data_IF_230777314728
#
_entry.id   IF_230777314728
#
_cell.length_a   1.000
_cell.length_b   1.000
_cell.length_c   1.000
_cell.angle_alpha   90.00
_cell.angle_beta   90.00
_cell.angle_gamma   90.00
#
_symmetry.space_group_name_H-M   'P 1'
#
loop_
_entity.id
_entity.type
_entity.pdbx_description
1 polymer ?
#
# COMPACT_ATOMS: atom_id res chain seq x y z
N UNK A 1 15.97 -44.12 79.94
CA UNK A 1 15.24 -43.60 79.10
C UNK A 1 14.83 -44.12 77.55
N UNK A 2 14.18 -44.45 77.25
CA UNK A 2 13.48 -44.89 76.07
C UNK A 2 12.84 -43.62 74.85
N UNK A 3 13.79 -43.16 73.72
CA UNK A 3 13.15 -42.35 72.54
C UNK A 3 12.80 -43.42 70.98
N UNK A 4 11.61 -43.66 71.41
CA UNK A 4 10.75 -44.32 69.41
C UNK A 4 11.09 -43.14 68.74
N UNK A 5 11.83 -43.73 67.74
CA UNK A 5 11.88 -43.10 66.82
C UNK A 5 10.58 -43.80 65.40
N UNK A 6 9.16 -42.93 65.55
CA UNK A 6 8.54 -43.45 64.46
C UNK A 6 9.02 -43.12 62.54
N UNK A 7 9.24 -43.52 61.77
CA UNK A 7 9.23 -43.40 60.67
C UNK A 7 7.76 -43.93 59.39
N UNK A 8 7.88 -42.65 59.30
CA UNK A 8 6.59 -42.05 58.10
C UNK A 8 7.03 -42.31 56.62
N UNK A 9 6.61 -43.38 56.14
CA UNK A 9 7.12 -43.42 54.31
C UNK A 9 5.73 -42.96 53.38
N UNK A 10 6.22 -41.97 52.95
CA UNK A 10 4.94 -40.99 51.93
C UNK A 10 6.02 -41.73 50.28
N UNK A 11 4.80 -42.46 50.02
CA UNK A 11 4.55 -42.99 48.52
C UNK A 11 4.40 -41.72 47.33
N UNK A 12 5.39 -41.08 46.68
CA UNK A 12 5.01 -40.46 45.57
C UNK A 12 4.43 -41.18 44.47
N UNK A 13 2.98 -40.70 44.26
CA UNK A 13 2.65 -41.01 43.14
C UNK A 13 3.21 -40.08 41.85
N UNK A 14 4.07 -40.72 40.91
CA UNK A 14 4.22 -39.88 39.61
C UNK A 14 2.94 -40.21 38.95
N UNK A 15 2.19 -38.31 38.37
CA UNK A 15 1.04 -38.38 37.49
C UNK A 15 1.89 -38.03 36.40
N UNK A 16 2.59 -38.52 35.53
CA UNK A 16 3.18 -38.15 33.78
C UNK A 16 2.07 -37.19 33.61
N UNK A 17 1.49 -35.66 33.44
CA UNK A 17 1.07 -35.06 32.19
C UNK A 17 2.14 -34.98 31.06
N UNK A 18 1.38 -35.71 30.24
CA UNK A 18 2.11 -35.08 28.61
C UNK A 18 1.34 -33.58 28.47
N UNK A 19 2.32 -32.90 28.40
CA UNK A 19 1.85 -31.83 27.92
C UNK A 19 1.93 -31.54 26.48
N UNK A 20 0.99 -31.21 26.01
CA UNK A 20 0.54 -30.94 24.55
C UNK A 20 0.39 -29.69 24.32
N UNK A 21 2.16 -29.03 23.84
CA UNK A 21 2.19 -27.61 23.61
C UNK A 21 1.50 -26.84 22.26
N UNK A 22 0.30 -27.03 22.63
CA UNK A 22 -0.67 -26.13 22.13
C UNK A 22 -0.25 -24.83 22.53
N UNK A 23 0.59 -23.98 21.14
CA UNK A 23 0.86 -22.30 22.21
C UNK A 23 -0.57 -21.69 22.53
N UNK A 24 -0.67 -21.55 23.81
CA UNK A 24 -1.93 -20.44 24.07
C UNK A 24 -2.11 -19.01 23.24
N UNK A 25 -2.83 -18.93 22.94
CA UNK A 25 -2.94 -17.65 22.10
C UNK A 25 -3.95 -16.61 23.61
N UNK A 26 -2.65 -15.96 23.58
CA UNK A 26 -2.79 -14.43 24.60
C UNK A 26 -4.36 -14.05 24.36
N UNK A 27 -5.28 -14.78 25.25
CA UNK A 27 -6.54 -13.81 25.04
C UNK A 27 -6.36 -12.42 25.83
N UNK A 28 -6.75 -11.62 24.85
CA UNK A 28 -6.85 -10.69 25.61
C UNK A 28 -8.27 -10.08 25.53
N UNK A 29 -9.24 -10.22 26.22
CA UNK A 29 -10.86 -9.92 26.46
C UNK A 29 -11.57 -10.14 25.55
N UNK A 30 -11.67 -11.44 24.88
CA UNK A 30 -12.03 -11.70 23.99
C UNK A 30 -12.45 -10.89 22.65
N UNK A 31 -11.60 -10.08 22.25
CA UNK A 31 -11.79 -9.36 20.92
C UNK A 31 -10.73 -10.43 20.12
N UNK A 32 -11.33 -9.79 18.71
CA UNK A 32 -10.30 -10.14 17.80
C UNK A 32 -9.03 -9.64 17.83
N UNK A 33 -7.80 -10.12 17.05
CA UNK A 33 -6.42 -9.29 16.94
C UNK A 33 -6.37 -8.74 15.61
N UNK A 34 -6.68 -7.48 15.31
CA UNK A 34 -5.86 -7.10 14.27
C UNK A 34 -4.71 -6.59 14.08
N UNK A 35 -3.92 -7.23 13.05
CA UNK A 35 -2.53 -6.55 12.83
C UNK A 35 -2.29 -5.86 11.57
N UNK A 36 -1.96 -4.52 11.71
CA UNK A 36 -1.97 -3.63 10.67
C UNK A 36 -0.35 -2.95 10.13
N UNK A 37 -0.47 -3.22 8.88
CA UNK A 37 0.90 -3.17 8.55
C UNK A 37 1.01 -2.00 7.35
N UNK A 38 2.05 -0.78 7.63
CA UNK A 38 2.09 0.04 6.56
C UNK A 38 3.46 0.36 5.99
N UNK A 39 3.86 0.57 5.11
CA UNK A 39 5.21 0.63 4.50
C UNK A 39 5.84 1.82 4.68
N UNK A 40 5.04 2.57 4.71
CA UNK A 40 5.60 4.38 5.07
C UNK A 40 4.35 5.30 5.29
N UNK A 41 4.90 6.36 5.73
CA UNK A 41 3.44 7.21 6.34
C UNK A 41 3.58 8.16 4.72
N UNK A 42 1.97 8.14 3.96
CA UNK A 42 1.76 9.08 2.97
C UNK A 42 0.27 9.37 2.86
N UNK A 43 -0.12 10.36 2.08
CA UNK A 43 -1.52 10.72 2.19
C UNK A 43 -2.52 9.30 1.87
N UNK A 44 -2.38 8.96 0.72
CA UNK A 44 -3.09 8.12 0.37
C UNK A 44 -3.18 6.49 1.12
N UNK A 45 -1.60 6.15 2.00
CA UNK A 45 -1.52 4.90 2.80
C UNK A 45 -2.57 5.22 3.73
N UNK A 46 -2.46 6.49 4.61
CA UNK A 46 -2.96 6.79 5.52
C UNK A 46 -4.56 6.80 5.59
N UNK A 47 -5.26 6.92 4.12
CA UNK A 47 -6.40 7.34 3.66
C UNK A 47 -7.02 5.74 3.80
N UNK A 48 -6.04 5.01 3.26
CA UNK A 48 -6.48 3.24 2.59
C UNK A 48 -6.75 2.53 4.29
N UNK A 49 -5.42 3.06 5.13
CA UNK A 49 -5.48 2.67 6.79
C UNK A 49 -6.91 3.02 7.39
N UNK A 50 -7.19 4.46 7.21
CA UNK A 50 -8.29 4.91 8.14
C UNK A 50 -9.58 4.28 7.45
N UNK A 51 -9.77 3.95 5.87
CA UNK A 51 -10.63 3.46 5.45
C UNK A 51 -11.10 1.95 5.79
N UNK A 52 -9.84 1.10 5.93
CA UNK A 52 -9.68 -0.22 6.25
C UNK A 52 -10.48 -0.47 7.60
N UNK A 53 -9.93 0.62 8.67
CA UNK A 53 -11.25 -0.03 9.80
C UNK A 53 -12.09 0.86 9.88
N UNK A 54 -12.79 1.97 9.58
CA UNK A 54 -14.16 2.35 9.35
C UNK A 54 -14.61 1.39 8.70
N UNK A 55 -14.68 0.57 6.95
CA UNK A 55 -15.13 -0.82 6.61
C UNK A 55 -15.17 -1.65 8.03
N UNK A 56 -14.34 -1.56 8.85
CA UNK A 56 -14.52 -3.09 9.62
C UNK A 56 -15.26 -2.56 10.44
N UNK A 57 -15.69 -0.91 10.90
CA UNK A 57 -16.60 -0.99 12.10
C UNK A 57 -17.89 -0.79 11.51
N UNK A 58 -18.24 -0.51 10.04
CA UNK A 58 -19.35 -0.43 9.55
C UNK A 58 -20.02 -1.66 9.90
N UNK A 59 -19.19 -2.96 9.56
CA UNK A 59 -19.93 -4.06 9.47
C UNK A 59 -19.68 -4.70 10.88
N UNK A 60 -19.44 -3.64 11.72
CA UNK A 60 -20.00 -4.29 13.45
C UNK A 60 -18.62 -4.41 13.84
N UNK A 61 -17.29 -4.53 13.51
CA UNK A 61 -16.10 -4.84 14.44
C UNK A 61 -15.68 -3.53 14.98
N UNK A 62 -16.58 -3.28 15.44
CA UNK A 62 -15.62 -1.96 16.75
C UNK A 62 -14.50 -1.78 17.71
N UNK A 63 -14.16 -0.97 18.41
CA UNK A 63 -13.02 -0.95 19.62
C UNK A 63 -13.42 -1.89 20.42
N UNK A 64 -14.79 -2.68 20.89
CA UNK A 64 -15.44 -3.13 21.99
C UNK A 64 -15.04 -4.71 20.86
N UNK A 65 -15.15 -5.02 19.83
CA UNK A 65 -14.67 -6.19 19.15
C UNK A 65 -13.63 -6.50 18.86
N UNK A 66 -12.68 -5.75 18.48
CA UNK A 66 -10.87 -5.87 18.09
C UNK A 66 -10.24 -5.17 18.66
N UNK A 67 -9.01 -5.80 18.95
CA UNK A 67 -7.86 -5.05 19.03
C UNK A 67 -7.06 -4.65 18.20
N UNK A 68 -6.69 -3.70 17.79
CA UNK A 68 -5.56 -3.78 16.47
C UNK A 68 -4.11 -3.17 16.89
N UNK A 69 -3.58 -3.91 16.51
CA UNK A 69 -1.85 -3.77 16.57
C UNK A 69 -1.37 -2.92 14.96
N UNK A 70 -1.11 -1.64 15.26
CA UNK A 70 -0.55 -0.72 14.11
C UNK A 70 0.65 -0.70 13.81
N UNK A 71 1.48 -0.84 12.66
CA UNK A 71 2.95 -0.95 12.72
C UNK A 71 3.35 -0.14 11.47
N UNK A 72 3.80 0.80 10.84
CA UNK A 72 4.53 1.80 10.35
C UNK A 72 6.24 0.99 10.11
N UNK A 73 6.71 0.63 8.88
CA UNK A 73 7.60 0.32 8.26
C UNK A 73 8.61 1.88 8.33
N UNK A 74 8.24 2.39 8.32
CA UNK A 74 9.03 4.06 7.53
C UNK A 74 9.86 4.03 6.67
N UNK A 75 9.47 3.32 5.46
CA UNK A 75 10.27 3.03 4.06
C UNK A 75 11.43 1.90 4.09
N UNK A 76 11.22 1.04 5.73
CA UNK A 76 12.55 0.18 5.79
C UNK A 76 12.43 -0.95 5.43
N UNK A 77 12.83 -1.71 4.88
CA UNK A 77 12.99 -3.07 4.41
C UNK A 77 13.20 -4.03 5.58
N UNK A 78 14.18 -3.95 6.50
CA UNK A 78 14.13 -4.91 7.84
C UNK A 78 13.62 -4.37 8.70
N UNK A 79 12.87 -3.06 8.38
CA UNK A 79 11.66 -2.58 9.89
C UNK A 79 10.80 -4.04 9.18
N UNK A 80 10.20 -4.22 7.67
CA UNK A 80 9.02 -5.04 7.64
C UNK A 80 9.22 -6.30 7.76
N UNK A 81 10.42 -6.59 7.88
CA UNK A 81 10.99 -8.32 8.00
C UNK A 81 10.84 -8.41 9.68
N UNK A 82 10.96 -7.58 10.28
CA UNK A 82 11.25 -7.40 11.90
C UNK A 82 9.24 -7.26 12.25
N UNK A 83 8.53 -6.18 11.37
CA UNK A 83 7.11 -6.43 11.99
C UNK A 83 6.24 -7.74 11.28
N UNK A 84 6.79 -8.34 10.39
CA UNK A 84 6.27 -9.68 9.84
C UNK A 84 6.43 -10.55 10.84
N UNK A 85 7.68 -10.96 11.42
CA UNK A 85 8.17 -11.86 12.30
C UNK A 85 7.42 -11.90 13.57
N UNK A 86 7.24 -10.62 13.93
CA UNK A 86 6.21 -9.96 15.02
C UNK A 86 5.20 -10.56 15.42
N UNK A 87 3.94 -10.56 14.00
CA UNK A 87 3.01 -10.60 13.65
C UNK A 87 2.96 -12.43 13.41
N UNK A 88 3.89 -12.68 12.47
CA UNK A 88 3.51 -14.34 13.00
C UNK A 88 3.82 -14.79 14.68
N UNK A 89 4.91 -14.20 15.11
CA UNK A 89 4.73 -14.77 16.64
C UNK A 89 3.91 -14.49 17.51
N UNK A 90 2.82 -13.42 17.30
CA UNK A 90 1.52 -13.22 17.80
C UNK A 90 0.36 -13.58 17.54
N UNK A 91 0.51 -14.27 16.53
CA UNK A 91 -0.68 -14.94 15.69
C UNK A 91 -1.75 -14.15 15.65
N UNK A 92 -1.80 -13.26 15.13
CA UNK A 92 -3.64 -11.74 15.03
C UNK A 92 -4.55 -13.03 13.96
N UNK A 93 -5.71 -12.64 14.75
CA UNK A 93 -6.95 -13.48 13.61
C UNK A 93 -6.81 -12.96 12.46
N UNK A 94 -6.36 -11.96 11.90
CA UNK A 94 -6.36 -11.15 10.48
C UNK A 94 -5.12 -10.08 10.33
N UNK A 95 -4.30 -10.15 9.28
CA UNK A 95 -3.41 -8.99 8.78
C UNK A 95 -4.07 -8.23 7.87
N UNK A 96 -3.95 -7.03 8.11
CA UNK A 96 -3.94 -6.31 6.85
C UNK A 96 -2.64 -5.66 6.10
N UNK A 97 -2.17 -5.98 5.32
CA UNK A 97 -0.60 -5.41 4.73
C UNK A 97 -1.66 -3.86 3.47
N UNK A 98 -0.77 -2.61 3.75
CA UNK A 98 -1.02 -1.97 3.40
C UNK A 98 0.38 -1.21 2.69
N UNK A 99 0.32 -1.42 1.36
CA UNK A 99 1.12 -1.40 0.00
C UNK A 99 1.84 -2.17 -0.25
N UNK A 100 2.11 -2.79 -1.79
CA UNK A 100 2.69 -3.82 -2.18
C UNK A 100 4.36 -4.18 -1.40
N UNK A 101 5.18 -3.45 -0.33
CA UNK A 101 6.34 -3.72 -0.28
C UNK A 101 5.97 -4.27 1.49
N UNK A 102 4.67 -4.15 1.84
CA UNK A 102 4.58 -4.29 3.24
C UNK A 102 3.41 -6.28 3.01
N UNK A 103 2.43 -6.28 1.89
CA UNK A 103 2.35 -7.25 1.71
C UNK A 103 3.39 -8.34 1.40
N UNK A 104 4.17 -7.94 0.33
CA UNK A 104 5.09 -9.26 0.24
C UNK A 104 5.79 -9.27 1.37
N UNK A 105 6.21 -8.56 2.39
CA UNK A 105 7.33 -8.65 3.57
C UNK A 105 6.13 -9.53 4.39
N UNK A 106 4.98 -9.61 5.01
CA UNK A 106 4.19 -10.15 5.23
C UNK A 106 3.63 -11.94 4.72
N UNK A 107 3.59 -12.24 3.40
CA UNK A 107 3.27 -13.16 2.97
C UNK A 107 4.59 -14.02 2.85
N UNK A 108 5.19 -13.67 2.65
CA UNK A 108 6.75 -14.23 2.38
C UNK A 108 6.73 -15.15 4.24
N UNK A 109 6.22 -14.45 4.67
CA UNK A 109 6.99 -14.95 6.37
C UNK A 109 5.53 -15.64 6.82
N UNK A 110 4.69 -15.80 6.59
CA UNK A 110 3.03 -16.01 7.12
C UNK A 110 2.23 -16.65 5.97
N UNK A 111 2.27 -18.25 6.19
CA UNK A 111 1.69 -18.77 5.12
C UNK A 111 0.01 -19.06 5.42
N UNK A 112 -0.20 -18.86 6.82
CA UNK A 112 -1.82 -19.86 7.85
C UNK A 112 -2.31 -19.16 8.07
N UNK A 113 -2.29 -17.40 8.32
CA UNK A 113 -3.19 -16.86 8.66
C UNK A 113 -3.93 -15.95 7.84
N UNK A 114 -4.84 -15.40 7.65
CA UNK A 114 -5.52 -14.45 6.55
C UNK A 114 -4.75 -13.55 6.27
N UNK A 115 -4.68 -12.92 5.19
CA UNK A 115 -4.22 -11.47 4.83
C UNK A 115 -4.78 -11.01 3.83
N UNK A 116 -5.15 -9.92 3.92
CA UNK A 116 -5.97 -8.78 3.59
C UNK A 116 -4.82 -7.81 2.97
N UNK A 117 -4.71 -7.68 1.88
CA UNK A 117 -3.83 -6.70 1.15
C UNK A 117 -4.59 -5.14 0.87
N UNK A 118 -4.38 -4.02 0.89
CA UNK A 118 -5.11 -2.60 0.40
C UNK A 118 -3.79 -2.09 -0.09
N UNK A 119 -4.06 -1.09 -1.19
CA UNK A 119 -2.95 -0.40 -2.24
C UNK A 119 -2.07 -0.88 -2.26
N UNK A 120 -2.44 -2.18 -3.10
CA UNK A 120 -1.68 -2.99 -4.09
C UNK A 120 -1.94 -3.28 -5.36
N UNK A 121 -0.78 -2.44 -5.68
CA UNK A 121 -1.03 -2.39 -8.05
C UNK A 121 -1.67 -3.74 -8.48
N UNK A 122 -0.57 -4.66 -8.04
CA UNK A 122 -0.91 -5.84 -8.86
C UNK A 122 -0.32 -7.24 -8.06
N UNK A 123 -1.64 -7.79 -7.23
CA UNK A 123 -1.19 -8.92 -6.65
C UNK A 123 -0.79 -10.05 -7.71
N UNK A 124 -0.48 -10.78 -8.62
CA UNK A 124 -0.62 -11.79 -8.72
C UNK A 124 0.97 -10.99 -9.50
N UNK A 125 1.33 -10.35 -9.93
CA UNK A 125 2.83 -9.87 -10.40
C UNK A 125 3.57 -9.63 -9.02
N UNK A 126 2.86 -8.91 -7.77
CA UNK A 126 3.69 -9.37 -7.03
C UNK A 126 3.86 -10.49 -6.40
N UNK A 127 3.41 -11.71 -6.79
CA UNK A 127 3.35 -12.91 -6.27
C UNK A 127 2.89 -13.13 -5.14
N UNK A 128 1.84 -12.63 -4.93
CA UNK A 128 0.85 -12.39 -3.69
C UNK A 128 -0.48 -13.67 -4.06
N UNK A 129 -0.68 -13.90 -5.12
CA UNK A 129 -1.58 -14.77 -5.50
C UNK A 129 -1.16 -15.26 -6.68
N UNK A 130 -1.61 -16.50 -7.31
CA UNK A 130 -1.84 -17.18 -8.43
C UNK A 130 -2.35 -16.59 -9.35
N UNK A 131 -3.50 -15.74 -9.06
CA UNK A 131 -4.12 -15.44 -9.81
C UNK A 131 -5.23 -13.99 -9.31
N UNK A 132 -5.30 -13.28 -9.93
CA UNK A 132 -6.38 -12.46 -9.59
C UNK A 132 -7.74 -12.65 -8.75
N UNK A 133 -8.13 -13.58 -9.53
CA UNK A 133 -8.97 -14.59 -10.23
C UNK A 133 -9.61 -15.69 -9.06
N UNK A 134 -8.69 -16.26 -8.79
CA UNK A 134 -8.72 -17.49 -7.90
C UNK A 134 -7.37 -17.31 -7.08
N UNK A 135 -7.17 -16.50 -5.88
CA UNK A 135 -5.88 -16.31 -5.29
C UNK A 135 -4.73 -17.56 -5.18
N UNK A 136 -5.50 -19.06 -4.32
CA UNK A 136 -5.07 -19.81 -4.10
C UNK A 136 -3.79 -19.69 -3.06
N UNK A 137 -3.82 -18.98 -2.35
CA UNK A 137 -3.03 -18.57 -1.51
C UNK A 137 -4.03 -17.78 0.04
N UNK A 138 -3.10 -17.53 1.24
CA UNK A 138 -3.86 -17.05 2.28
C UNK A 138 -3.85 -15.44 2.23
N UNK A 139 -3.50 -15.01 1.00
CA UNK A 139 -3.76 -13.29 0.60
C UNK A 139 -4.93 -13.31 -0.22
N UNK A 140 -5.78 -12.10 -0.16
CA UNK A 140 -6.60 -11.45 -0.84
C UNK A 140 -6.81 -9.90 -0.94
N UNK A 141 -7.30 -9.32 -1.24
CA UNK A 141 -7.72 -7.64 -1.13
C UNK A 141 -8.27 -6.97 -2.30
N UNK A 142 -7.95 -5.49 -1.82
CA UNK A 142 -8.78 -4.59 -3.18
C UNK A 142 -7.19 -3.82 -3.75
N UNK A 143 -7.13 -4.10 -5.54
CA UNK A 143 -5.87 -3.67 -5.56
C UNK A 143 -6.22 -1.91 -6.23
N UNK A 144 -5.29 -1.64 -6.15
CA UNK A 144 -5.31 0.30 -6.15
C UNK A 144 -4.56 0.15 -7.70
N UNK A 145 -4.76 -0.59 -8.75
CA UNK A 145 -4.78 -0.33 -10.15
C UNK A 145 -5.24 1.00 -11.24
N UNK A 146 -4.38 1.52 -10.84
CA UNK A 146 -4.84 3.31 -12.09
C UNK A 146 -4.39 2.65 -13.52
N UNK A 147 -5.43 3.49 -14.31
CA UNK A 147 -5.03 3.49 -15.88
C UNK A 147 -3.87 4.03 -16.38
N UNK A 148 -2.30 3.72 -15.94
CA UNK A 148 -1.30 4.23 -16.49
C UNK A 148 -1.21 5.39 -17.86
N UNK A 149 -2.06 4.12 -19.18
CA UNK A 149 -2.09 5.16 -20.33
C UNK A 149 -2.85 6.58 -20.01
N UNK A 150 -4.03 6.47 -19.24
CA UNK A 150 -4.71 7.54 -19.54
C UNK A 150 -3.92 8.70 -18.68
N UNK A 151 -3.03 8.14 -17.21
CA UNK A 151 -2.29 9.38 -16.54
C UNK A 151 -1.17 9.90 -17.65
N UNK A 152 -0.69 9.04 -18.66
CA UNK A 152 0.10 9.80 -19.48
C UNK A 152 -0.33 10.74 -20.35
N UNK A 153 -1.51 10.44 -20.96
CA UNK A 153 -2.69 11.03 -21.63
C UNK A 153 -2.63 12.35 -21.59
N UNK A 154 -2.79 12.48 -20.03
CA UNK A 154 -3.53 13.08 -19.05
C UNK A 154 -1.74 14.20 -19.38
N UNK A 155 -0.71 14.32 -19.23
CA UNK A 155 0.31 15.11 -19.34
C UNK A 155 0.12 15.95 -21.03
N UNK A 156 -0.44 14.63 -22.08
CA UNK A 156 -0.50 15.49 -23.36
C UNK A 156 -1.55 16.75 -23.76
N UNK A 157 -2.81 16.44 -22.87
CA UNK A 157 -4.03 17.14 -22.94
C UNK A 157 -3.35 18.37 -22.07
N UNK A 158 -2.68 18.57 -21.37
CA UNK A 158 -2.22 19.94 -20.81
C UNK A 158 -0.64 20.44 -21.43
N UNK A 159 -0.05 19.73 -22.45
CA UNK A 159 0.90 20.16 -23.23
C UNK A 159 0.78 19.00 -24.29
N UNK A 160 -0.16 19.15 -25.30
CA UNK A 160 -0.18 18.55 -26.92
C UNK A 160 1.11 18.78 -27.65
N UNK A 161 1.78 19.78 -27.74
CA UNK A 161 3.21 19.58 -28.49
C UNK A 161 4.52 18.75 -27.32
N UNK A 162 4.61 18.13 -26.15
CA UNK A 162 5.34 17.63 -26.13
C UNK A 162 5.96 16.25 -26.75
N UNK A 163 7.24 16.07 -26.37
CA UNK A 163 7.70 15.11 -27.37
C UNK A 163 8.62 14.08 -26.04
N UNK A 164 8.87 14.60 -25.24
CA UNK A 164 9.67 14.03 -24.16
C UNK A 164 9.08 14.27 -22.69
N UNK A 165 9.03 12.97 -22.33
CA UNK A 165 8.12 12.02 -21.13
C UNK A 165 9.45 11.76 -20.01
N UNK A 166 9.43 12.57 -18.82
CA UNK A 166 10.21 12.33 -17.53
C UNK A 166 9.49 11.45 -16.90
N UNK A 167 10.36 9.89 -16.59
CA UNK A 167 9.84 8.63 -15.85
C UNK A 167 10.91 8.76 -14.77
N UNK A 168 10.04 8.84 -13.51
CA UNK A 168 10.87 8.81 -12.17
C UNK A 168 10.05 8.04 -11.18
N UNK A 169 11.05 7.08 -10.98
CA UNK A 169 9.91 5.97 -9.53
C UNK A 169 11.38 5.40 -9.24
N UNK A 170 10.88 4.44 -7.33
CA UNK A 170 11.71 4.13 -6.61
C UNK A 170 11.48 2.53 -7.70
N UNK A 171 13.10 1.98 -7.73
CA UNK A 171 14.07 0.95 -7.89
C UNK A 171 13.38 0.00 -7.06
N UNK A 172 13.15 0.00 -5.78
CA UNK A 172 12.98 -0.89 -4.91
C UNK A 172 11.41 -1.52 -4.93
N UNK A 173 10.87 -1.06 -5.92
CA UNK A 173 8.93 -0.91 -5.70
C UNK A 173 8.80 -2.08 -7.38
N UNK A 174 8.52 -3.40 -6.64
CA UNK A 174 7.57 -3.76 -7.98
C UNK A 174 6.72 -3.26 -8.76
N UNK A 175 5.59 -2.80 -7.48
CA UNK A 175 4.44 -1.80 -8.72
C UNK A 175 4.79 -0.77 -9.30
N UNK A 176 5.59 0.03 -8.73
CA UNK A 176 6.54 0.85 -9.78
C UNK A 176 7.53 0.58 -10.73
N UNK A 177 7.71 -0.51 -10.93
CA UNK A 177 8.87 -1.23 -12.20
C UNK A 177 7.98 -1.56 -13.00
N UNK A 178 6.17 -2.31 -12.70
CA UNK A 178 5.39 -2.56 -13.81
C UNK A 178 4.56 -1.48 -14.59
N UNK A 179 4.30 -0.24 -13.44
CA UNK A 179 3.96 0.94 -13.92
C UNK A 179 4.53 1.78 -14.88
N UNK A 180 5.88 1.91 -14.62
CA UNK A 180 7.02 2.24 -15.44
C UNK A 180 7.16 1.65 -17.09
N UNK A 181 6.87 0.24 -16.84
CA UNK A 181 6.81 -0.30 -17.98
C UNK A 181 6.12 -0.11 -18.74
N UNK A 182 5.00 0.07 -18.04
CA UNK A 182 3.26 0.52 -18.92
C UNK A 182 3.48 1.62 -19.58
N UNK A 183 3.96 2.86 -18.91
CA UNK A 183 4.25 4.15 -19.07
C UNK A 183 4.84 4.16 -20.25
N UNK A 184 6.41 3.28 -20.47
CA UNK A 184 7.49 3.31 -21.26
C UNK A 184 6.66 3.31 -22.77
N UNK A 185 6.32 1.48 -22.84
CA UNK A 185 4.84 1.23 -23.53
C UNK A 185 4.48 1.83 -24.45
N UNK A 186 3.69 2.62 -23.95
CA UNK A 186 2.57 3.19 -24.07
C UNK A 186 3.09 4.84 -24.58
N UNK A 187 4.22 5.23 -24.01
CA UNK A 187 4.58 6.37 -24.47
C UNK A 187 5.26 6.17 -26.04
N UNK A 188 5.84 4.94 -26.06
CA UNK A 188 6.70 4.53 -27.16
C UNK A 188 5.54 4.60 -28.43
N UNK A 189 3.95 4.07 -28.20
CA UNK A 189 3.23 4.19 -29.02
C UNK A 189 2.77 5.16 -29.53
N UNK A 190 3.18 6.95 -28.93
CA UNK A 190 2.58 8.18 -28.87
C UNK A 190 3.93 8.28 -29.31
N UNK A 191 5.19 7.90 -29.51
CA UNK A 191 6.65 8.41 -30.42
C UNK A 191 6.66 9.84 -29.46
N UNK A 192 6.55 9.32 -27.85
CA UNK A 192 7.79 10.19 -27.34
C UNK A 192 8.82 9.33 -27.16
N UNK A 193 9.73 10.86 -26.26
CA UNK A 193 11.04 9.83 -26.28
C UNK A 193 10.71 9.65 -25.04
N UNK A 194 11.26 8.79 -24.05
CA UNK A 194 11.50 8.62 -22.54
C UNK A 194 12.91 9.04 -21.73
N UNK A 195 12.74 9.98 -20.79
CA UNK A 195 14.25 10.30 -20.05
C UNK A 195 13.35 9.39 -18.72
N UNK A 196 14.47 8.68 -18.64
CA UNK A 196 14.13 7.43 -17.39
C UNK A 196 15.17 7.97 -16.26
N UNK A 197 14.79 8.15 -15.12
CA UNK A 197 15.38 7.89 -13.66
C UNK A 197 14.23 7.48 -12.47
N UNK A 198 15.47 6.41 -12.02
CA UNK A 198 15.17 5.46 -10.54
C UNK A 198 15.69 6.05 -9.49
N UNK A 199 15.29 6.13 -7.98
CA UNK A 199 15.61 6.47 -6.77
C UNK A 199 15.29 5.31 -5.76
N UNK A 200 16.47 5.19 -5.00
CA UNK A 200 16.23 4.05 -4.09
C UNK A 200 15.87 4.32 -2.47
N UNK A 201 15.55 5.70 -2.41
CA UNK A 201 15.47 6.65 -1.78
C UNK A 201 15.08 7.75 -1.60
N UNK A 202 14.13 8.33 -0.66
CA UNK A 202 13.82 9.99 -0.77
C UNK A 202 15.12 10.89 -0.81
N UNK A 203 16.00 10.49 -0.29
CA UNK A 203 17.84 11.69 -0.71
C UNK A 203 17.53 11.63 -2.02
N UNK A 204 17.38 10.76 -3.01
CA UNK A 204 17.98 10.44 -4.24
C UNK A 204 16.74 11.72 -5.32
N UNK A 205 15.67 11.90 -4.77
CA UNK A 205 14.76 12.37 -5.70
C UNK A 205 15.19 13.77 -6.02
N UNK A 206 15.54 14.93 -4.94
CA UNK A 206 16.06 16.15 -5.88
C UNK A 206 16.99 16.01 -6.70
N UNK A 207 17.85 15.30 -6.90
CA UNK A 207 19.18 14.94 -7.93
C UNK A 207 18.60 14.31 -8.69
N UNK A 208 17.84 13.23 -8.97
CA UNK A 208 16.63 12.84 -9.82
C UNK A 208 15.90 13.50 -10.68
N UNK A 209 15.45 14.76 -10.07
CA UNK A 209 14.52 15.35 -10.61
C UNK A 209 15.91 16.38 -11.19
N UNK A 210 16.51 17.23 -10.52
CA UNK A 210 17.53 18.21 -10.98
C UNK A 210 18.18 17.47 -12.99
N UNK A 211 18.61 16.04 -12.81
CA UNK A 211 18.81 15.66 -14.18
C UNK A 211 17.99 15.71 -15.08
N UNK A 212 16.69 15.70 -15.24
CA UNK A 212 16.03 15.78 -15.65
C UNK A 212 15.28 17.29 -16.20
N UNK A 213 16.44 17.93 -15.37
CA UNK A 213 15.81 19.96 -15.83
C UNK A 213 16.05 19.62 -17.46
N UNK A 214 15.32 20.38 -18.12
CA UNK A 214 15.96 21.00 -19.76
C UNK A 214 15.57 19.16 -20.96
N UNK A 215 15.50 18.47 -20.27
CA UNK A 215 16.14 16.97 -20.74
C UNK A 215 14.10 16.51 -21.21
N UNK A 216 13.06 17.10 -20.56
CA UNK A 216 11.76 16.29 -20.55
C UNK A 216 11.16 17.71 -20.60
N UNK A 217 9.70 17.52 -21.12
CA UNK A 217 8.11 17.79 -21.30
C UNK A 217 7.27 17.97 -20.13
N UNK A 218 7.62 17.11 -19.53
CA UNK A 218 6.61 17.07 -18.24
C UNK A 218 7.12 15.28 -17.75
N UNK A 219 6.86 15.36 -16.08
CA UNK A 219 7.13 13.90 -15.48
C UNK A 219 5.88 12.82 -15.48
N UNK A 220 5.92 12.04 -15.58
CA UNK A 220 4.96 10.98 -14.71
C UNK A 220 5.54 10.22 -13.87
N UNK A 221 4.78 10.05 -12.58
CA UNK A 221 5.22 9.30 -11.44
C UNK A 221 4.12 8.13 -11.56
N UNK A 222 4.89 7.15 -11.08
CA UNK A 222 3.57 5.56 -10.79
C UNK A 222 3.23 5.66 -9.70
N UNK A 223 2.35 4.96 -9.25
CA UNK A 223 1.82 4.57 -7.95
C UNK A 223 3.12 4.16 -7.00
N UNK A 224 3.57 5.18 -6.33
CA UNK A 224 5.68 5.01 -6.03
C UNK A 224 5.24 5.32 -4.62
N UNK A 225 5.36 4.57 -3.61
CA UNK A 225 5.51 4.93 -2.08
C UNK A 225 6.72 5.93 -1.62
N UNK A 226 8.03 5.77 -2.03
CA UNK A 226 9.35 6.35 -1.67
C UNK A 226 8.61 8.11 -2.42
N UNK A 227 8.46 8.00 -3.66
CA UNK A 227 8.30 9.37 -4.62
C UNK A 227 6.92 10.07 -3.56
N UNK A 228 5.58 9.82 -3.63
CA UNK A 228 4.35 10.04 -2.31
C UNK A 228 5.04 10.76 -0.95
N UNK A 229 6.04 9.45 -0.58
CA UNK A 229 6.09 10.65 0.59
C UNK A 229 7.39 11.75 0.68
N UNK A 230 7.31 12.37 -0.20
CA UNK A 230 8.31 13.39 -0.44
C UNK A 230 8.20 13.88 -1.88
N UNK A 231 6.47 14.29 -2.88
CA UNK A 231 6.18 15.11 -3.66
C UNK A 231 6.69 16.38 -3.61
N UNK A 232 6.98 16.99 -2.63
CA UNK A 232 7.28 18.67 -2.44
C UNK A 232 8.74 19.04 -2.67
N UNK A 233 9.82 17.95 -2.24
CA UNK A 233 10.70 17.40 -2.93
C UNK A 233 11.16 17.86 -4.35
N UNK A 234 10.22 16.87 -5.05
CA UNK A 234 10.28 16.87 -6.51
C UNK A 234 9.63 18.14 -7.10
N UNK A 235 8.40 18.67 -6.74
CA UNK A 235 8.27 19.70 -7.10
C UNK A 235 8.67 21.16 -7.10
N UNK A 236 9.49 21.10 -5.38
CA UNK A 236 10.63 22.14 -5.40
C UNK A 236 11.43 22.24 -6.51
N UNK A 237 11.89 21.12 -7.25
CA UNK A 237 13.21 21.59 -8.69
C UNK A 237 11.97 21.09 -9.81
N UNK A 238 10.79 21.19 -9.73
CA UNK A 238 10.23 20.95 -11.30
C UNK A 238 9.54 22.63 -11.74
N UNK A 239 8.96 23.06 -10.43
CA UNK A 239 8.21 24.17 -10.97
C UNK A 239 9.15 25.26 -11.04
N UNK A 240 10.04 25.74 -10.79
CA UNK A 240 10.86 26.45 -11.26
C UNK A 240 11.27 26.81 -12.63
N UNK A 241 11.57 25.12 -13.01
CA UNK A 241 11.76 24.72 -14.21
C UNK A 241 10.51 24.50 -15.08
N UNK A 242 9.60 24.76 -14.94
CA UNK A 242 7.89 24.64 -15.67
C UNK A 242 7.50 23.17 -15.87
N UNK A 243 8.14 22.56 -15.49
CA UNK A 243 8.24 21.12 -15.66
C UNK A 243 6.50 20.53 -15.11
N UNK A 244 5.50 20.18 -15.71
CA UNK A 244 4.85 19.86 -14.59
C UNK A 244 5.14 18.24 -14.07
N UNK A 245 4.37 17.90 -13.31
CA UNK A 245 4.58 16.38 -12.70
C UNK A 245 3.10 15.52 -12.55
N UNK A 246 2.51 14.67 -13.28
CA UNK A 246 1.84 14.12 -13.43
C UNK A 246 1.41 12.60 -12.59
N UNK A 247 0.83 12.33 -11.31
CA UNK A 247 1.03 11.67 -10.31
C UNK A 247 0.04 9.65 -11.07
N UNK A 248 0.51 8.84 -10.21
CA UNK A 248 -0.42 7.86 -10.16
C UNK A 248 -1.77 7.92 -9.05
N UNK A 249 -1.19 8.81 -7.84
CA UNK A 249 -2.01 8.28 -6.48
C UNK A 249 -2.76 9.91 -6.35
N UNK A 250 -3.43 10.32 -5.58
CA UNK A 250 -4.48 11.10 -6.00
C UNK A 250 -3.63 12.44 -4.11
N UNK A 251 -2.92 11.40 -3.52
CA UNK A 251 -2.09 12.38 -2.19
C UNK A 251 -0.89 13.20 -2.88
N UNK A 252 -0.21 12.65 -3.85
CA UNK A 252 0.82 13.32 -4.96
C UNK A 252 0.70 14.28 -5.28
N UNK A 253 -0.97 14.52 -6.06
CA UNK A 253 -1.61 15.52 -6.55
C UNK A 253 -2.04 16.59 -5.57
N UNK A 254 -2.79 16.34 -4.14
CA UNK A 254 -3.00 17.18 -3.42
C UNK A 254 -1.29 17.95 -2.98
N UNK A 255 -0.56 16.91 -2.64
CA UNK A 255 1.37 17.72 -2.16
C UNK A 255 1.84 18.13 -2.89
N UNK A 256 1.19 18.50 -4.47
CA UNK A 256 1.88 19.43 -5.03
C UNK A 256 2.57 19.17 -6.88
N UNK A 257 2.10 18.15 -6.79
CA UNK A 257 2.14 17.74 -8.42
C UNK A 257 0.75 18.36 -9.31
N UNK A 258 0.70 18.59 -10.53
CA UNK A 258 -0.39 19.02 -11.06
C UNK A 258 -1.53 18.13 -11.47
N UNK A 259 -1.47 17.07 -11.87
CA UNK A 259 -2.70 16.19 -12.13
C UNK A 259 -2.51 14.72 -11.43
N UNK A 260 -3.61 14.05 -11.11
CA UNK A 260 -4.09 12.46 -11.20
C UNK A 260 -5.02 12.21 -11.72
N UNK A 261 -5.32 10.81 -12.27
CA UNK A 261 -6.18 9.93 -12.26
C UNK A 261 -6.28 9.25 -11.62
N UNK A 262 -6.95 8.22 -10.35
CA UNK A 262 -6.42 7.58 -9.73
C UNK A 262 -7.41 6.84 -8.83
N UNK A 263 -7.29 6.38 -7.99
CA UNK A 263 -8.23 5.28 -6.61
C UNK A 263 -8.57 6.33 -6.17
N UNK A 264 -9.63 6.07 -5.59
CA UNK A 264 -9.90 6.44 -4.14
C UNK A 264 -9.80 5.30 -3.21
N UNK A 265 -7.80 5.90 -2.68
CA UNK A 265 -7.60 4.96 -1.25
C UNK A 265 -8.46 4.57 -0.48
N UNK A 266 -9.43 5.70 0.00
CA UNK A 266 -10.06 5.49 1.48
C UNK A 266 -11.35 4.71 1.40
N UNK A 267 -12.00 4.87 -0.08
CA UNK A 267 -13.09 4.08 -0.63
C UNK A 267 -12.18 2.58 -0.41
N UNK A 268 -10.95 2.32 -1.13
CA UNK A 268 -10.72 1.06 -1.37
C UNK A 268 -10.30 0.65 0.11
N UNK A 269 -10.03 1.48 0.94
CA UNK A 269 -9.18 1.13 2.19
C UNK A 269 -10.98 0.31 2.94
N UNK A 270 -12.11 1.17 2.93
CA UNK A 270 -13.61 0.58 3.60
C UNK A 270 -13.76 -1.01 2.25
N UNK A 271 -13.63 -1.25 1.64
CA UNK A 271 -13.85 -2.06 0.57
C UNK A 271 -13.31 -3.14 0.92
N UNK A 272 -11.59 -2.79 1.41
CA UNK A 272 -10.84 -4.08 2.48
C UNK A 272 -11.38 -4.45 3.50
N UNK A 273 -11.89 -3.63 4.38
CA UNK A 273 -12.21 -3.35 5.52
C UNK A 273 -13.76 -4.69 5.59
N UNK A 274 -14.24 -4.04 4.90
CA UNK A 274 -15.75 -5.00 4.81
C UNK A 274 -15.13 -6.29 4.33
N UNK A 275 -14.20 -6.89 3.45
CA UNK A 275 -13.88 -7.85 2.70
C UNK A 275 -13.61 -8.90 4.02
N UNK A 276 -12.55 -7.62 4.78
CA UNK A 276 -12.05 -8.75 6.68
C UNK A 276 -12.69 -8.77 7.28
N UNK A 277 -14.16 -8.36 7.20
CA UNK A 277 -14.96 -8.51 8.17
C UNK A 277 -15.95 -9.67 7.64
N UNK A 278 -15.66 -10.05 6.21
CA UNK A 278 -16.18 -11.37 6.32
C UNK A 278 -15.66 -12.66 5.94
N UNK A 279 -14.25 -12.51 6.27
CA UNK A 279 -12.99 -13.43 6.44
C UNK A 279 -13.12 -13.62 8.16
N UNK A 280 -13.39 -12.86 9.04
CA UNK A 280 -13.40 -12.51 10.12
C UNK A 280 -14.62 -13.64 10.83
N UNK A 281 -15.98 -13.60 10.03
CA UNK A 281 -17.34 -14.01 10.03
C UNK A 281 -17.02 -15.18 9.40
N UNK A 282 -16.05 -15.63 8.67
CA UNK A 282 -15.80 -17.10 8.61
C UNK A 282 -16.99 -17.23 6.96
N UNK A 283 -17.26 -16.18 6.39
CA UNK A 283 -18.09 -16.39 5.29
C UNK A 283 -17.55 -16.46 4.01
N UNK A 284 -16.47 -16.28 4.06
CA UNK A 284 -14.93 -15.83 3.15
C UNK A 284 -14.03 -16.79 3.44
N UNK A 285 -12.94 -16.89 2.40
CA UNK A 285 -11.52 -17.56 2.81
C UNK A 285 -11.01 -16.35 1.57
N UNK A 286 -9.91 -16.11 1.83
CA UNK A 286 -8.49 -15.43 1.26
C UNK A 286 -8.14 -16.48 0.31
N UNK A 287 -8.04 -17.73 0.10
CA UNK A 287 -7.63 -18.82 -1.03
C UNK A 287 -8.71 -18.73 -1.98
N UNK A 288 -9.92 -18.78 -1.34
CA UNK A 288 -11.10 -18.52 -2.92
C UNK A 288 -11.42 -17.60 -2.80
N UNK A 289 -11.39 -16.32 -2.59
CA UNK A 289 -11.93 -14.86 -2.80
C UNK A 289 -11.04 -14.47 -3.78
N UNK A 290 -11.72 -13.76 -4.82
CA UNK A 290 -11.07 -13.18 -5.63
C UNK A 290 -10.61 -11.36 -5.38
N UNK A 291 -9.05 -11.39 -5.83
CA UNK A 291 -8.74 -9.77 -5.58
C UNK A 291 -9.82 -8.96 -6.18
N UNK A 292 -10.52 -8.14 -5.76
CA UNK A 292 -11.37 -7.10 -6.11
C UNK A 292 -10.81 -5.49 -6.74
N UNK A 293 -11.16 -5.35 -7.50
CA UNK A 293 -10.89 -4.60 -8.25
C UNK A 293 -11.33 -2.74 -7.30
N UNK A 294 -11.12 -1.90 -7.31
CA UNK A 294 -11.87 -0.25 -6.85
C UNK A 294 -12.96 0.22 -7.83
N UNK A 295 -13.61 0.18 -6.79
CA UNK A 295 -15.10 1.24 -7.05
C UNK A 295 -15.31 2.30 -7.86
N UNK A 296 -13.85 3.28 -7.50
CA UNK A 296 -13.89 4.49 -7.97
C UNK A 296 -12.68 4.64 -8.63
N UNK A 297 -12.93 5.59 -9.80
CA UNK A 297 -11.32 6.41 -10.40
C UNK A 297 -12.02 7.59 -10.35
N UNK A 298 -11.08 8.67 -9.52
CA UNK A 298 -11.48 9.94 -9.19
C UNK A 298 -10.17 11.11 -10.47
N UNK A 299 -10.61 12.15 -11.15
CA UNK A 299 -9.48 12.60 -11.81
C UNK A 299 -9.39 14.00 -10.87
N UNK A 300 -8.36 14.38 -10.61
CA UNK A 300 -7.67 15.65 -9.44
C UNK A 300 -6.37 16.23 -10.15
N UNK A 301 -7.02 17.62 -9.97
CA UNK A 301 -5.68 18.68 -10.58
C UNK A 301 -5.83 19.31 -9.22
N UNK A 302 -4.28 19.82 -9.28
CA UNK A 302 -4.02 21.12 -8.28
C UNK A 302 -3.82 22.16 -9.15
N UNK A 303 -4.90 23.43 -8.22
CA UNK A 303 -5.23 24.58 -9.30
C UNK A 303 -4.03 25.43 -8.72
N UNK A 304 -2.93 25.19 -7.80
CA UNK A 304 -2.23 26.21 -7.28
C UNK A 304 -1.12 25.99 -8.03
N UNK A 305 -1.04 24.30 -8.53
CA UNK A 305 0.32 24.00 -9.35
C UNK A 305 0.06 24.47 -10.78
N UNK A 306 -0.98 24.17 -11.39
CA UNK A 306 -1.69 24.92 -12.73
C UNK A 306 -1.04 26.59 -12.74
N UNK A 307 -1.21 27.37 -12.27
CA UNK A 307 -1.40 28.59 -11.49
C UNK A 307 0.71 28.45 -11.69
N UNK A 308 1.11 28.03 -10.99
CA UNK A 308 2.78 28.28 -10.66
C UNK A 308 3.09 27.70 -12.07
N UNK A 309 2.50 27.02 -13.09
CA UNK A 309 3.20 26.34 -14.33
C UNK A 309 2.85 27.45 -15.35
N UNK A 310 1.94 28.36 -14.77
CA UNK A 310 1.56 28.92 -16.12
C UNK A 310 0.59 28.44 -17.07
N UNK A 311 -0.48 26.90 -16.93
CA UNK A 311 -1.09 26.43 -17.64
C UNK A 311 -2.60 26.42 -17.67
N UNK A 312 -3.82 26.25 -18.57
CA UNK A 312 -4.47 26.15 -18.77
C UNK A 312 -5.01 25.05 -18.27
N UNK A 313 -6.40 24.78 -17.48
CA UNK A 313 -6.59 23.95 -17.31
C UNK A 313 -7.49 23.09 -18.34
N UNK A 314 -7.20 21.91 -19.17
CA UNK A 314 -8.28 21.39 -20.74
C UNK A 314 -9.64 21.27 -20.04
N UNK A 315 -10.44 21.29 -21.08
CA UNK A 315 -11.59 21.74 -20.82
C UNK A 315 -12.43 20.62 -20.13
N UNK A 316 -11.54 19.28 -21.05
CA UNK A 316 -12.36 18.20 -20.37
C UNK A 316 -11.83 17.78 -18.74
N UNK A 317 -10.91 18.75 -17.86
CA UNK A 317 -11.00 18.35 -16.62
C UNK A 317 -11.20 19.19 -15.77
N UNK A 318 -12.48 20.51 -16.59
CA UNK A 318 -13.64 21.41 -15.56
C UNK A 318 -13.91 20.89 -14.35
N UNK A 319 -14.37 19.58 -14.64
CA UNK A 319 -15.16 19.29 -13.45
C UNK A 319 -14.39 18.09 -12.80
N UNK A 320 -13.15 18.41 -13.21
CA UNK A 320 -12.62 17.30 -12.03
C UNK A 320 -12.40 17.31 -10.32
N UNK A 321 -11.81 17.10 -9.83
CA UNK A 321 -11.69 17.27 -8.02
C UNK A 321 -10.39 18.47 -8.02
N UNK A 322 -10.92 19.53 -7.97
CA UNK A 322 -10.26 20.37 -7.38
C UNK A 322 -9.08 20.47 -6.08
N UNK A 323 -7.98 20.66 -6.16
CA UNK A 323 -7.32 20.73 -5.05
C UNK A 323 -6.02 21.63 -5.26
N UNK A 324 -5.44 22.69 -3.90
CA UNK A 324 -4.63 23.49 -4.02
C UNK A 324 -4.62 24.68 -3.91
#
# INVERSE_FOLDING_TARGET
MKLTAAALAATALLYGCGGNSGGEKKTTDGKKQIAVVQVMQHGSLDAANQGFLDGLKERGYGADKISVDQQNAQGDQSNLKTIASRFKANRPDLICAISTPAAQAVANEIHDLPIIGCAITDFETAKLVKSNSWPETNVTGVNDRGPVEKQVDMGLKFLPAAKRLGLIYSSSEVNSQIQADQAKAHAASLGLTVVERTVSSVNDIQQAAESMVGQVDFIYVPTDNVIASSIPTLVKVTDPAKIPVFVGADSMAKDGALGSLSVDFYKSGVQAGHMAADVLDGKIKTQDTAVEDPEVLEVIINKKSAETLGLAIPEEYKNAKMVG
#
